data_IF_692110288296
#
_entry.id   IF_692110288296
#
_cell.length_a   1.000
_cell.length_b   1.000
_cell.length_c   1.000
_cell.angle_alpha   90.00
_cell.angle_beta   90.00
_cell.angle_gamma   90.00
#
_symmetry.space_group_name_H-M   'P 1'
#
loop_
_entity.id
_entity.type
_entity.pdbx_description
1 polymer ?
#
# COMPACT_ATOMS: atom_id res chain seq x y z
N UNK A 1 52.18 -1.47 6.54
CA UNK A 1 51.44 -1.84 5.95
C UNK A 1 50.58 -3.12 6.42
N UNK A 2 49.23 -2.27 6.40
CA UNK A 2 48.30 -3.37 7.73
C UNK A 2 47.85 -3.97 6.08
N UNK A 3 47.60 -5.49 6.44
CA UNK A 3 46.51 -6.04 5.61
C UNK A 3 45.24 -5.78 6.03
N UNK A 4 44.57 -4.91 4.89
CA UNK A 4 43.08 -5.38 5.47
C UNK A 4 42.53 -6.60 5.58
N UNK A 5 41.96 -7.11 6.36
CA UNK A 5 41.29 -8.67 6.38
C UNK A 5 40.12 -8.34 5.31
N UNK A 6 40.14 -8.78 4.35
CA UNK A 6 38.51 -8.69 3.35
C UNK A 6 38.11 -9.94 3.57
N UNK A 7 37.37 -9.89 4.26
CA UNK A 7 36.65 -10.82 4.53
C UNK A 7 35.67 -11.25 3.45
N UNK A 8 35.84 -12.39 2.82
CA UNK A 8 35.54 -13.28 1.36
C UNK A 8 33.83 -12.70 1.61
N UNK A 9 33.54 -12.43 -0.17
CA UNK A 9 32.12 -12.04 -0.63
C UNK A 9 31.57 -12.71 -0.18
N UNK A 10 30.20 -12.76 0.72
CA UNK A 10 29.31 -13.97 0.51
C UNK A 10 28.41 -14.14 -0.94
N UNK A 11 29.01 -15.41 -1.43
CA UNK A 11 27.90 -15.76 -2.26
C UNK A 11 26.70 -15.24 -2.66
N UNK A 12 25.97 -15.09 -3.75
CA UNK A 12 25.17 -14.66 -3.86
C UNK A 12 23.81 -15.68 -3.67
N UNK A 13 23.73 -16.72 -3.76
CA UNK A 13 22.83 -18.13 -3.48
C UNK A 13 22.12 -17.69 -1.92
N UNK A 14 23.67 -17.71 -0.86
CA UNK A 14 23.81 -18.10 0.19
C UNK A 14 22.87 -16.61 0.74
N UNK A 15 22.90 -15.57 0.47
CA UNK A 15 22.33 -14.17 0.53
C UNK A 15 20.14 -14.62 -0.15
N UNK A 16 20.27 -15.39 -0.88
CA UNK A 16 18.66 -15.22 -1.43
C UNK A 16 18.28 -16.54 -0.13
N UNK A 17 19.00 -17.98 0.30
CA UNK A 17 18.48 -18.56 0.65
C UNK A 17 18.62 -17.83 1.98
N UNK A 18 18.89 -17.27 2.82
CA UNK A 18 18.40 -16.41 3.91
C UNK A 18 17.78 -15.33 3.63
N UNK A 19 17.45 -14.99 2.43
CA UNK A 19 15.94 -13.74 2.67
C UNK A 19 15.10 -14.40 2.73
N UNK A 20 14.99 -16.22 2.03
CA UNK A 20 14.17 -16.47 1.43
C UNK A 20 13.78 -17.41 2.90
N UNK A 21 14.83 -17.93 3.80
CA UNK A 21 14.53 -18.24 5.04
C UNK A 21 13.86 -16.91 6.00
N UNK A 22 14.12 -15.57 5.79
CA UNK A 22 13.55 -14.92 6.64
C UNK A 22 11.78 -14.64 6.28
N UNK A 23 12.00 -14.75 5.09
CA UNK A 23 10.14 -13.97 4.47
C UNK A 23 9.80 -16.16 4.77
N UNK A 24 9.81 -16.76 4.61
CA UNK A 24 9.05 -17.99 5.56
C UNK A 24 8.94 -17.69 7.08
N UNK A 25 9.60 -17.10 8.18
CA UNK A 25 10.03 -17.28 9.18
C UNK A 25 8.93 -16.11 9.37
N UNK A 26 8.71 -15.17 8.81
CA UNK A 26 7.80 -14.19 9.40
C UNK A 26 6.33 -14.03 8.35
N UNK A 27 6.39 -15.86 8.05
CA UNK A 27 4.87 -15.82 7.50
C UNK A 27 4.36 -14.94 6.21
N UNK A 28 5.11 -13.97 5.32
CA UNK A 28 5.34 -13.61 4.01
C UNK A 28 6.01 -14.34 2.75
N UNK A 29 6.14 -15.30 2.72
CA UNK A 29 6.38 -16.93 2.24
C UNK A 29 5.72 -18.01 2.65
N UNK A 30 5.09 -18.49 2.07
CA UNK A 30 4.34 -19.48 2.29
C UNK A 30 4.15 -20.70 1.21
N UNK A 31 3.60 -20.48 0.20
CA UNK A 31 3.18 -21.61 -0.71
C UNK A 31 4.96 -21.65 -1.33
N UNK A 32 5.08 -23.32 -1.43
CA UNK A 32 6.12 -23.76 -2.11
C UNK A 32 6.89 -23.45 -3.33
N UNK A 33 5.98 -23.11 -4.21
CA UNK A 33 6.44 -22.76 -5.64
C UNK A 33 6.84 -21.32 -5.74
N UNK A 34 6.30 -20.38 -4.82
CA UNK A 34 6.58 -18.83 -4.29
C UNK A 34 7.90 -19.06 -3.87
N UNK A 35 7.87 -19.79 -2.67
CA UNK A 35 9.77 -20.37 -2.51
C UNK A 35 10.72 -20.66 -3.00
N UNK A 36 10.44 -21.66 -4.01
CA UNK A 36 10.95 -21.96 -5.28
C UNK A 36 11.38 -21.14 -5.87
N UNK A 37 10.66 -19.98 -6.43
CA UNK A 37 10.62 -19.05 -7.56
C UNK A 37 11.67 -17.99 -6.65
N UNK A 38 11.63 -18.15 -5.38
CA UNK A 38 12.58 -16.69 -4.52
C UNK A 38 14.01 -17.24 -4.63
N UNK A 39 13.66 -18.81 -4.25
CA UNK A 39 15.22 -19.57 -4.25
C UNK A 39 15.75 -19.58 -5.63
N UNK A 40 15.42 -19.22 -6.60
CA UNK A 40 15.90 -19.03 -8.12
C UNK A 40 16.38 -18.01 -8.80
N UNK A 41 15.78 -17.36 -9.04
CA UNK A 41 15.92 -15.58 -9.50
C UNK A 41 16.72 -14.84 -8.59
N UNK A 42 17.55 -14.66 -9.86
CA UNK A 42 19.02 -13.41 -9.12
C UNK A 42 18.61 -12.19 -8.96
N UNK A 43 17.87 -11.72 -7.81
CA UNK A 43 17.24 -10.54 -7.80
C UNK A 43 18.19 -9.63 -7.79
N UNK A 44 19.20 -9.66 -7.29
CA UNK A 44 19.93 -8.38 -7.41
C UNK A 44 20.79 -8.06 -8.29
N UNK A 45 20.61 -8.73 -9.84
CA UNK A 45 20.85 -8.14 -11.22
C UNK A 45 19.66 -6.97 -11.78
N UNK A 46 18.49 -6.99 -11.59
CA UNK A 46 17.87 -5.81 -11.36
C UNK A 46 18.48 -4.18 -11.11
N UNK A 47 19.12 -4.77 -10.12
CA UNK A 47 19.90 -3.45 -9.13
C UNK A 47 21.21 -3.15 -9.20
N UNK A 48 22.16 -3.18 -10.33
CA UNK A 48 23.58 -3.78 -9.86
C UNK A 48 24.32 -2.46 -9.47
N UNK A 49 24.14 -1.06 -9.41
CA UNK A 49 24.52 -0.28 -8.61
C UNK A 49 23.96 -0.32 -7.07
N UNK A 50 23.19 -0.96 -6.92
CA UNK A 50 22.92 -1.22 -5.25
C UNK A 50 24.01 -2.61 -4.92
N UNK A 51 24.38 -2.18 -3.33
CA UNK A 51 25.18 -3.40 -2.22
C UNK A 51 24.15 -4.28 -2.94
N UNK A 52 25.01 -5.27 -3.37
CA UNK A 52 23.90 -6.79 -3.68
C UNK A 52 23.22 -7.65 -2.08
N UNK A 53 23.62 -7.21 -0.96
CA UNK A 53 23.10 -7.22 0.37
C UNK A 53 22.17 -7.05 0.69
N UNK A 54 22.30 -5.78 0.53
CA UNK A 54 21.18 -5.04 0.86
C UNK A 54 19.67 -5.36 -0.18
N UNK A 55 20.29 -5.68 -0.95
CA UNK A 55 19.23 -5.79 -2.05
C UNK A 55 18.52 -7.51 -1.97
N UNK A 56 18.82 -8.15 -0.88
CA UNK A 56 18.31 -9.67 -0.21
C UNK A 56 17.90 -9.52 1.04
N UNK A 57 17.67 -7.87 1.54
CA UNK A 57 16.75 -7.53 3.32
C UNK A 57 15.79 -7.70 2.46
N UNK A 58 14.50 -8.31 3.61
CA UNK A 58 13.58 -8.50 3.52
C UNK A 58 12.17 -6.79 3.20
N UNK A 59 12.82 -6.07 3.83
CA UNK A 59 12.15 -4.58 4.03
C UNK A 59 13.22 -3.85 3.03
N UNK A 60 13.82 -3.95 2.63
CA UNK A 60 14.58 -3.16 1.69
C UNK A 60 14.16 -2.88 0.16
N UNK A 61 13.81 -1.83 -0.16
CA UNK A 61 13.24 -1.38 -1.54
C UNK A 61 14.41 -0.66 -2.32
N UNK A 62 14.60 -0.89 -3.44
CA UNK A 62 15.61 -0.13 -4.43
C UNK A 62 15.40 1.06 -5.36
N UNK A 63 14.89 1.95 -5.02
CA UNK A 63 14.47 3.37 -5.68
C UNK A 63 15.54 3.44 -7.37
N UNK A 64 15.06 2.78 -8.36
CA UNK A 64 15.62 3.07 -10.02
C UNK A 64 15.37 4.53 -10.52
N UNK A 65 14.10 5.31 -9.80
CA UNK A 65 13.62 6.59 -10.46
C UNK A 65 13.13 7.41 -9.71
N UNK A 66 13.20 8.93 -9.61
CA UNK A 66 12.66 9.92 -9.36
C UNK A 66 12.48 11.18 -10.39
N UNK A 67 11.57 11.66 -9.85
CA UNK A 67 11.43 13.21 -10.73
C UNK A 67 12.25 14.40 -9.88
N UNK A 68 11.97 15.45 -10.77
CA UNK A 68 12.89 16.58 -9.96
C UNK A 68 12.98 17.00 -8.56
N UNK A 69 11.69 16.84 -8.19
CA UNK A 69 10.79 17.49 -7.28
C UNK A 69 11.39 15.98 -6.03
N UNK A 70 11.72 14.93 -6.53
CA UNK A 70 12.53 13.98 -5.27
C UNK A 70 10.92 12.92 -5.21
N UNK A 71 10.11 12.51 -5.74
CA UNK A 71 8.78 11.78 -6.31
C UNK A 71 9.39 10.46 -6.54
N UNK A 72 9.29 9.12 -6.00
CA UNK A 72 9.90 7.95 -6.37
C UNK A 72 8.90 8.09 -7.36
N UNK A 73 9.64 7.68 -8.72
CA UNK A 73 8.76 7.12 -9.94
C UNK A 73 8.28 5.79 -9.79
N UNK A 74 9.82 5.07 -9.56
CA UNK A 74 9.78 3.45 -10.26
C UNK A 74 10.88 3.03 -8.61
N UNK A 75 10.74 1.71 -8.45
CA UNK A 75 11.63 0.92 -7.75
C UNK A 75 11.59 -0.50 -7.95
N UNK A 76 12.52 -1.24 -7.48
CA UNK A 76 11.88 -2.57 -7.37
C UNK A 76 11.69 -2.83 -6.19
N UNK A 77 10.72 -3.70 -5.74
CA UNK A 77 10.13 -3.76 -4.17
C UNK A 77 10.90 -4.24 -3.77
N UNK A 78 10.55 -4.16 -1.78
CA UNK A 78 11.07 -4.86 -1.37
C UNK A 78 10.75 -6.35 -1.15
N UNK A 79 11.69 -7.35 -0.85
CA UNK A 79 11.30 -9.03 -1.17
C UNK A 79 10.02 -9.05 -0.14
N UNK A 80 9.78 -8.41 1.02
CA UNK A 80 8.52 -8.77 1.36
C UNK A 80 7.15 -8.60 0.74
N UNK A 81 7.11 -7.55 0.36
CA UNK A 81 6.11 -6.97 -0.34
C UNK A 81 5.82 -7.97 -1.69
N UNK A 82 6.97 -7.61 -2.60
CA UNK A 82 6.37 -9.00 -3.81
C UNK A 82 6.06 -10.48 -3.03
N UNK A 83 6.49 -11.20 -2.40
CA UNK A 83 6.05 -12.14 -1.47
C UNK A 83 4.78 -12.38 -1.17
N UNK A 84 4.55 -10.76 -0.64
CA UNK A 84 2.72 -10.92 0.18
C UNK A 84 2.03 -10.53 -0.92
N UNK A 85 2.31 -9.78 -2.03
CA UNK A 85 1.53 -9.96 -3.54
C UNK A 85 0.85 -11.11 -4.12
N UNK A 86 2.46 -11.50 -4.09
CA UNK A 86 2.47 -13.20 -4.59
C UNK A 86 1.63 -14.23 -3.89
N UNK A 87 1.76 -14.43 -2.55
CA UNK A 87 1.05 -14.85 -1.97
C UNK A 87 -0.37 -14.51 -1.89
N UNK A 88 -0.98 -13.49 -1.66
CA UNK A 88 -2.34 -12.55 -2.04
C UNK A 88 -2.58 -13.04 -3.76
N UNK A 89 -2.12 -13.42 -4.80
CA UNK A 89 -2.14 -13.35 -5.73
C UNK A 89 -2.53 -15.13 -6.13
N UNK A 90 -2.61 -15.67 -5.22
CA UNK A 90 -2.80 -17.37 -5.30
C UNK A 90 -2.30 -17.87 -6.95
N UNK A 91 -0.99 -17.32 -7.35
CA UNK A 91 -0.91 -17.89 -8.80
C UNK A 91 -0.36 -19.37 -8.56
N UNK A 92 -1.11 -19.75 -9.57
CA UNK A 92 -0.52 -21.90 -10.32
C UNK A 92 -0.31 -21.63 -11.34
N UNK A 93 0.15 -23.05 -11.93
CA UNK A 93 1.15 -23.41 -13.03
C UNK A 93 -0.10 -23.28 -13.89
N UNK A 94 0.24 -23.29 -14.93
CA UNK A 94 -0.62 -22.87 -16.42
C UNK A 94 -1.11 -21.77 -16.27
N UNK A 95 -1.03 -20.88 -15.62
CA UNK A 95 -1.89 -19.63 -15.61
C UNK A 95 -1.30 -18.26 -16.30
N UNK A 96 -2.33 -17.79 -16.72
CA UNK A 96 -2.11 -16.37 -17.49
C UNK A 96 -2.06 -15.39 -16.35
N UNK A 97 -0.95 -14.50 -16.13
CA UNK A 97 -0.94 -13.20 -15.60
C UNK A 97 -0.60 -12.03 -16.19
N UNK A 98 -1.69 -10.77 -15.97
CA UNK A 98 -0.88 -9.76 -16.18
C UNK A 98 -0.64 -9.00 -14.39
N UNK A 99 1.04 -8.32 -14.79
CA UNK A 99 1.36 -7.78 -13.94
C UNK A 99 1.94 -6.12 -14.57
N UNK A 100 0.79 -5.03 -13.92
CA UNK A 100 0.83 -3.56 -14.25
C UNK A 100 1.95 -3.00 -13.16
N UNK A 101 3.17 -2.32 -13.81
CA UNK A 101 4.33 -1.80 -12.99
C UNK A 101 5.01 -2.81 -13.41
N UNK A 102 6.42 -2.21 -13.77
CA UNK A 102 7.30 -3.96 -14.49
C UNK A 102 8.94 -3.48 -13.81
N UNK A 103 9.42 -4.00 -13.39
CA UNK A 103 10.80 -4.20 -12.84
C UNK A 103 11.21 -5.55 -13.25
N UNK A 104 11.08 -6.38 -13.63
CA UNK A 104 11.54 -8.13 -13.70
C UNK A 104 11.64 -8.70 -13.05
N UNK A 105 11.63 -8.10 -12.16
CA UNK A 105 12.00 -9.32 -10.75
C UNK A 105 10.68 -9.70 -10.42
N UNK A 106 9.78 -9.26 -10.47
CA UNK A 106 8.30 -9.88 -9.70
C UNK A 106 8.00 -10.65 -10.97
N UNK A 107 7.70 -10.25 -12.31
CA UNK A 107 7.51 -11.10 -13.68
C UNK A 107 8.10 -12.45 -13.86
N UNK A 108 9.68 -12.24 -12.99
CA UNK A 108 10.15 -13.82 -13.19
C UNK A 108 10.10 -14.69 -12.36
N UNK A 109 9.75 -14.04 -10.91
CA UNK A 109 8.66 -14.76 -9.93
C UNK A 109 7.66 -15.73 -10.27
N UNK A 110 6.60 -14.97 -11.09
CA UNK A 110 5.53 -14.71 -11.81
C UNK A 110 5.70 -16.34 -12.73
N UNK A 111 6.93 -16.05 -13.73
CA UNK A 111 7.17 -17.14 -14.45
C UNK A 111 7.64 -18.30 -14.07
N UNK A 112 8.42 -18.75 -12.82
CA UNK A 112 8.70 -19.67 -12.43
C UNK A 112 7.51 -19.73 -12.05
N UNK A 113 6.60 -19.60 -11.07
CA UNK A 113 5.36 -20.15 -10.71
C UNK A 113 4.22 -20.98 -11.53
N UNK A 114 4.36 -20.13 -12.82
CA UNK A 114 3.39 -20.45 -13.58
C UNK A 114 3.73 -21.57 -14.54
N UNK A 115 4.84 -21.52 -14.96
CA UNK A 115 5.91 -22.85 -15.55
C UNK A 115 5.61 -22.58 -16.83
N UNK A 116 5.84 -23.43 -17.61
CA UNK A 116 6.46 -23.52 -19.06
C UNK A 116 4.96 -23.59 -19.97
N UNK A 117 3.74 -23.57 -18.80
CA UNK A 117 2.37 -23.82 -19.37
C UNK A 117 1.82 -22.35 -19.49
N UNK A 118 2.00 -21.78 -18.93
CA UNK A 118 1.67 -20.45 -18.39
C UNK A 118 1.90 -19.10 -19.58
N UNK A 119 1.99 -17.81 -18.74
CA UNK A 119 1.85 -16.98 -19.84
C UNK A 119 2.25 -15.76 -18.61
N UNK A 120 3.17 -15.28 -18.55
CA UNK A 120 3.12 -13.86 -18.17
C UNK A 120 3.48 -12.60 -18.49
N UNK A 121 2.45 -11.47 -19.09
CA UNK A 121 2.65 -10.07 -19.23
C UNK A 121 3.16 -9.07 -18.14
N UNK A 122 3.95 -8.32 -18.42
CA UNK A 122 4.27 -7.41 -17.86
C UNK A 122 4.27 -5.86 -18.65
N UNK A 123 3.52 -5.17 -17.64
CA UNK A 123 3.35 -3.88 -18.89
C UNK A 123 3.88 -2.41 -17.43
N UNK A 124 4.60 -2.04 -18.34
CA UNK A 124 4.51 -0.33 -17.59
C UNK A 124 4.79 1.17 -18.63
N UNK A 125 4.31 2.25 -18.22
CA UNK A 125 4.07 3.45 -19.07
C UNK A 125 5.99 3.40 -19.49
N UNK A 126 6.45 3.81 -18.84
CA UNK A 126 8.04 4.23 -18.78
C UNK A 126 8.73 3.31 -19.88
N UNK A 127 9.45 3.39 -21.09
CA UNK A 127 10.05 2.90 -21.83
C UNK A 127 11.48 2.52 -20.71
N UNK A 128 11.81 3.13 -20.42
CA UNK A 128 13.14 3.01 -19.41
C UNK A 128 13.00 1.80 -18.29
N UNK A 129 11.81 1.94 -17.58
CA UNK A 129 11.55 0.53 -17.08
C UNK A 129 11.81 -0.59 -17.82
N UNK A 130 10.94 -0.88 -18.77
CA UNK A 130 10.69 -1.48 -19.52
C UNK A 130 11.55 -2.43 -20.32
N UNK A 131 12.80 -1.24 -20.86
CA UNK A 131 13.76 -1.86 -20.84
C UNK A 131 14.81 -1.99 -20.27
N UNK A 132 15.10 -2.06 -19.00
CA UNK A 132 15.21 -2.18 -17.46
C UNK A 132 15.16 -3.93 -17.20
N UNK A 133 13.55 -4.44 -17.27
CA UNK A 133 13.13 -5.40 -17.23
C UNK A 133 13.02 -6.27 -18.33
N UNK A 134 13.29 -6.29 -19.53
CA UNK A 134 13.62 -6.46 -20.31
C UNK A 134 15.34 -7.37 -20.41
N UNK A 135 16.56 -6.33 -20.03
CA UNK A 135 17.56 -6.68 -19.73
C UNK A 135 17.41 -7.53 -18.62
N UNK A 136 17.43 -7.51 -17.67
CA UNK A 136 17.31 -8.44 -16.70
C UNK A 136 16.61 -9.90 -17.11
N UNK A 137 15.66 -9.60 -17.74
CA UNK A 137 14.88 -11.08 -18.11
C UNK A 137 15.94 -11.72 -19.18
N UNK A 138 16.37 -11.04 -19.65
CA UNK A 138 17.47 -11.68 -20.96
C UNK A 138 18.79 -12.24 -20.31
N UNK A 139 19.44 -11.33 -19.39
CA UNK A 139 20.20 -11.75 -18.49
C UNK A 139 19.91 -13.46 -17.63
N UNK A 140 18.66 -13.44 -17.00
CA UNK A 140 18.14 -14.31 -16.59
C UNK A 140 17.87 -15.38 -16.86
N UNK A 141 17.25 -15.58 -18.33
CA UNK A 141 17.15 -16.46 -19.24
C UNK A 141 15.20 -16.54 -19.45
N UNK A 142 14.40 -15.52 -18.74
CA UNK A 142 13.41 -15.13 -19.09
C UNK A 142 12.77 -14.62 -19.80
N UNK A 143 12.98 -14.25 -20.98
CA UNK A 143 12.80 -13.51 -21.94
C UNK A 143 12.01 -14.60 -22.71
N UNK A 144 11.86 -15.42 -23.51
CA UNK A 144 11.41 -16.41 -23.88
C UNK A 144 9.36 -16.27 -22.95
N UNK A 145 9.88 -16.46 -21.39
CA UNK A 145 8.70 -16.75 -20.46
C UNK A 145 7.40 -15.37 -20.33
N UNK A 146 8.32 -14.73 -20.17
CA UNK A 146 7.68 -13.14 -19.95
C UNK A 146 7.58 -12.05 -20.90
N UNK A 147 6.52 -11.54 -21.24
CA UNK A 147 6.66 -10.64 -22.61
C UNK A 147 6.22 -9.48 -22.00
N UNK A 148 7.44 -8.55 -22.35
CA UNK A 148 7.23 -6.88 -21.62
C UNK A 148 6.52 -6.27 -22.79
N UNK A 149 5.34 -5.39 -22.37
CA UNK A 149 4.95 -3.89 -22.73
C UNK A 149 4.87 -2.87 -22.15
N UNK A 150 5.31 -1.79 -23.33
CA UNK A 150 5.42 -0.75 -22.89
C UNK A 150 4.05 0.25 -23.38
N UNK A 151 3.64 0.23 -22.01
CA UNK A 151 2.21 1.05 -22.27
C UNK A 151 1.40 1.39 -21.00
N UNK A 152 0.45 2.00 -20.81
CA UNK A 152 -0.54 2.32 -19.70
C UNK A 152 -1.41 1.19 -19.38
N UNK A 153 -1.28 1.08 -18.23
CA UNK A 153 -1.36 -0.06 -17.17
C UNK A 153 -3.12 0.49 -17.28
N UNK A 154 -3.19 1.29 -17.26
CA UNK A 154 -5.55 1.54 -17.25
C UNK A 154 -5.60 1.15 -18.26
N UNK A 155 -4.91 0.72 -19.13
CA UNK A 155 -6.26 -0.02 -20.55
C UNK A 155 -5.54 -1.35 -20.36
N UNK A 156 -5.43 -2.09 -19.26
CA UNK A 156 -4.72 -3.44 -18.98
C UNK A 156 -4.08 -3.87 -20.71
N UNK A 157 -3.57 -5.24 -21.16
CA UNK A 157 -2.87 -5.71 -21.92
C UNK A 157 -3.91 -6.59 -22.76
N UNK A 158 -4.93 -6.14 -23.69
CA UNK A 158 -6.46 -6.69 -23.71
C UNK A 158 -5.70 -7.31 -25.12
N UNK A 159 -4.48 -7.96 -25.85
CA UNK A 159 -4.09 -8.42 -26.73
C UNK A 159 -3.45 -10.12 -25.96
N UNK A 160 -3.02 -10.19 -25.07
CA UNK A 160 -3.09 -11.15 -24.20
C UNK A 160 -4.42 -11.62 -22.82
N UNK A 161 -5.19 -11.25 -23.31
CA UNK A 161 -6.29 -11.45 -22.30
C UNK A 161 -6.87 -12.65 -23.10
N UNK A 162 -7.44 -13.54 -22.07
CA UNK A 162 -8.35 -13.09 -20.62
C UNK A 162 -7.30 -13.84 -19.81
N UNK A 163 -6.67 -13.39 -18.45
CA UNK A 163 -6.17 -13.41 -17.56
C UNK A 163 -6.54 -14.17 -16.23
N UNK A 164 -5.79 -14.91 -15.81
CA UNK A 164 -6.35 -15.62 -14.39
C UNK A 164 -6.12 -14.82 -13.47
N UNK A 165 -5.55 -14.02 -13.27
CA UNK A 165 -4.60 -13.04 -12.60
C UNK A 165 -3.75 -11.48 -13.03
N UNK A 166 -4.14 -10.87 -12.15
CA UNK A 166 -3.76 -9.41 -12.39
C UNK A 166 -3.40 -8.83 -10.95
N UNK A 167 -1.59 -8.55 -11.67
CA UNK A 167 -1.20 -8.61 -9.99
C UNK A 167 -0.25 -6.54 -10.48
N UNK A 168 -0.71 -5.75 -9.55
CA UNK A 168 -0.42 -4.34 -9.79
C UNK A 168 0.37 -4.15 -9.08
N UNK A 169 1.66 -3.58 -9.03
CA UNK A 169 2.37 -3.17 -8.33
C UNK A 169 3.10 -1.59 -8.01
N UNK A 170 1.77 -0.79 -8.69
CA UNK A 170 1.84 0.66 -8.04
C UNK A 170 0.60 0.64 -7.13
N UNK A 171 0.80 2.24 -6.88
CA UNK A 171 -0.72 2.59 -5.98
C UNK A 171 -1.34 3.36 -7.05
N UNK A 172 -2.93 2.59 -6.95
CA UNK A 172 -3.98 2.70 -7.59
C UNK A 172 -5.07 3.47 -6.60
N UNK A 173 -5.54 4.77 -7.20
CA UNK A 173 -7.07 5.27 -6.56
C UNK A 173 -7.97 4.64 -7.06
N UNK A 174 -8.05 4.07 -8.26
CA UNK A 174 -9.67 3.80 -9.10
C UNK A 174 -8.98 2.63 -9.69
N UNK A 175 -9.80 1.69 -9.61
CA UNK A 175 -9.85 0.23 -10.42
C UNK A 175 -10.27 0.45 -11.78
N UNK A 176 -9.66 0.45 -13.18
CA UNK A 176 -10.13 0.60 -14.33
C UNK A 176 -11.17 -0.89 -14.91
N UNK A 177 -12.03 -0.31 -15.39
CA UNK A 177 -12.73 -1.52 -15.73
C UNK A 177 -11.59 -2.72 -16.75
N UNK A 178 -10.88 -1.97 -17.79
CA UNK A 178 -10.23 -3.22 -17.88
C UNK A 178 -9.17 -4.26 -17.22
N UNK A 179 -8.95 -3.92 -15.98
CA UNK A 179 -8.53 -4.83 -15.05
C UNK A 179 -9.59 -5.89 -14.62
N UNK A 180 -10.67 -5.39 -14.41
CA UNK A 180 -12.14 -6.34 -14.42
C UNK A 180 -11.93 -7.15 -15.32
N UNK A 181 -12.41 -6.66 -16.52
CA UNK A 181 -12.82 -7.09 -17.57
C UNK A 181 -12.03 -7.98 -18.45
N UNK A 182 -10.76 -8.02 -18.61
CA UNK A 182 -9.58 -8.64 -18.90
C UNK A 182 -9.30 -9.67 -18.01
N UNK A 183 -9.81 -9.80 -16.58
CA UNK A 183 -9.97 -10.89 -15.87
C UNK A 183 -11.13 -12.22 -16.29
N UNK A 184 -10.23 -13.15 -16.00
CA UNK A 184 -11.77 -14.59 -16.09
C UNK A 184 -12.75 -14.08 -15.01
N UNK A 185 -14.22 -15.25 -15.09
CA UNK A 185 -14.94 -14.97 -14.22
C UNK A 185 -14.45 -16.03 -12.94
N UNK A 186 -14.45 -15.58 -11.69
CA UNK A 186 -13.55 -16.00 -10.27
C UNK A 186 -12.11 -15.63 -10.57
N UNK A 187 -11.39 -14.94 -11.69
CA UNK A 187 -10.22 -14.65 -11.57
C UNK A 187 -9.96 -13.94 -10.35
N UNK A 188 -8.75 -13.06 -10.34
CA UNK A 188 -8.61 -12.66 -9.45
C UNK A 188 -7.13 -11.32 -9.75
N UNK A 189 -7.50 -10.02 -9.10
CA UNK A 189 -6.95 -8.84 -8.97
C UNK A 189 -6.08 -8.59 -7.63
N UNK A 190 -4.84 -7.93 -7.59
CA UNK A 190 -4.37 -7.53 -6.51
C UNK A 190 -3.95 -6.58 -6.66
N UNK A 191 -4.40 -5.62 -6.26
CA UNK A 191 -3.71 -3.81 -6.02
C UNK A 191 -3.67 -3.01 -5.06
N UNK A 192 -2.86 -2.57 -4.99
CA UNK A 192 -2.47 -1.50 -4.04
C UNK A 192 -3.80 -0.22 -4.12
N UNK A 193 -4.66 -0.36 -3.34
CA UNK A 193 -5.90 0.62 -3.71
C UNK A 193 -5.55 1.78 -2.59
N UNK A 194 -5.94 2.62 -2.59
CA UNK A 194 -5.96 3.82 -2.40
C UNK A 194 -7.06 4.30 -2.15
N UNK A 195 -7.51 4.06 -0.36
CA UNK A 195 -8.87 4.42 -0.20
C UNK A 195 -8.95 5.81 0.64
N UNK A 196 -9.11 7.12 0.29
CA UNK A 196 -9.51 8.14 1.17
C UNK A 196 -8.19 8.41 1.89
N UNK A 197 -6.62 8.41 1.20
CA UNK A 197 -5.64 8.73 1.59
C UNK A 197 -4.79 7.32 2.06
N UNK A 198 -5.85 6.05 2.71
CA UNK A 198 -4.91 5.17 2.99
C UNK A 198 -4.93 4.15 1.81
N UNK A 199 -3.84 3.36 2.09
CA UNK A 199 -3.01 2.29 1.09
C UNK A 199 -3.41 0.93 1.59
N UNK A 200 -4.07 0.20 1.29
CA UNK A 200 -4.05 -1.29 0.83
C UNK A 200 -3.84 -2.37 -0.17
N UNK A 201 -2.66 -2.92 0.21
CA UNK A 201 -2.63 -4.23 -1.28
C UNK A 201 -4.23 -4.66 -1.12
N UNK A 202 -5.10 -4.99 -2.14
CA UNK A 202 -6.44 -5.51 -1.36
C UNK A 202 -6.68 -7.12 -2.57
N UNK A 203 -6.96 -8.20 -2.24
CA UNK A 203 -6.94 -9.54 -3.37
C UNK A 203 -8.16 -9.45 -3.40
N UNK A 204 -8.97 -8.91 -4.81
CA UNK A 204 -10.16 -9.15 -5.20
C UNK A 204 -10.55 -10.36 -5.67
N UNK A 205 -11.62 -11.10 -5.74
CA UNK A 205 -12.11 -12.02 -6.91
C UNK A 205 -13.14 -11.68 -7.73
N UNK A 206 -13.17 -11.49 -8.98
CA UNK A 206 -14.19 -11.21 -10.06
C UNK A 206 -15.32 -12.18 -9.70
N UNK A 207 -16.81 -11.57 -9.96
CA UNK A 207 -17.94 -12.00 -9.29
C UNK A 207 -18.88 -11.37 -10.60
N UNK A 208 -19.27 -11.77 -11.84
CA UNK A 208 -19.45 -10.92 -12.79
C UNK A 208 -19.04 -9.49 -12.79
N UNK A 209 -19.96 -8.34 -13.09
CA UNK A 209 -19.38 -7.31 -12.84
C UNK A 209 -18.80 -6.83 -11.40
N UNK A 210 -18.82 -7.35 -10.75
CA UNK A 210 -18.17 -6.62 -9.53
C UNK A 210 -16.56 -7.40 -8.78
N UNK A 211 -16.06 -6.67 -8.03
CA UNK A 211 -14.79 -6.78 -7.24
C UNK A 211 -15.21 -7.60 -5.43
N UNK A 212 -14.66 -8.70 -5.57
CA UNK A 212 -15.19 -8.60 -4.10
C UNK A 212 -13.53 -9.28 -3.53
N UNK A 213 -13.19 -8.49 -2.32
CA UNK A 213 -12.07 -8.57 -1.68
C UNK A 213 -12.14 -10.11 -0.65
N UNK A 214 -11.15 -10.58 -0.67
CA UNK A 214 -11.11 -11.57 0.42
C UNK A 214 -9.89 -11.58 0.85
N UNK A 215 -9.34 -10.36 1.26
CA UNK A 215 -8.00 -10.00 1.88
C UNK A 215 -7.51 -8.89 1.38
N UNK A 216 -7.07 -8.02 2.49
CA UNK A 216 -5.99 -6.87 2.11
C UNK A 216 -4.95 -6.63 3.53
N UNK A 217 -3.45 -6.03 3.27
CA UNK A 217 -3.15 -6.01 4.12
C UNK A 217 -2.00 -4.52 4.00
N UNK A 218 -1.44 -4.35 4.75
CA UNK A 218 -0.88 -2.46 4.97
C UNK A 218 0.42 -2.48 3.65
N UNK A 219 0.46 -1.62 2.84
CA UNK A 219 1.60 -1.28 2.20
C UNK A 219 2.16 -0.04 1.30
N UNK A 220 2.81 0.27 0.89
CA UNK A 220 3.27 1.47 0.15
C UNK A 220 3.93 1.50 -1.32
N UNK A 221 3.70 1.85 -1.99
CA UNK A 221 3.77 1.55 -3.61
C UNK A 221 3.97 3.55 -4.04
N UNK A 222 4.64 3.12 -5.29
CA UNK A 222 4.89 4.06 -5.77
C UNK A 222 3.59 4.25 -6.70
N UNK A 223 3.07 5.71 -6.93
CA UNK A 223 2.16 6.13 -7.54
C UNK A 223 1.78 5.74 -8.55
N UNK A 224 0.69 5.09 -9.43
CA UNK A 224 0.32 5.09 -10.48
C UNK A 224 0.03 6.56 -11.66
N UNK A 225 0.74 5.90 -12.59
CA UNK A 225 1.05 7.41 -13.87
C UNK A 225 0.39 7.38 -14.69
N UNK A 226 0.26 7.88 -15.73
CA UNK A 226 -0.51 8.23 -17.01
C UNK A 226 -1.82 8.41 -16.59
N UNK A 227 -3.16 7.93 -17.50
CA UNK A 227 -4.21 8.67 -17.13
C UNK A 227 -4.80 8.07 -15.65
N UNK A 228 -4.49 6.92 -14.94
CA UNK A 228 -5.20 6.97 -13.82
C UNK A 228 -4.29 7.67 -12.63
N UNK A 229 -3.52 8.31 -13.47
CA UNK A 229 -2.59 9.65 -12.02
C UNK A 229 -3.81 10.11 -11.25
N UNK A 230 -3.74 9.74 -10.05
CA UNK A 230 -4.27 10.85 -8.64
C UNK A 230 -2.97 11.03 -8.12
N UNK A 231 -2.91 12.23 -8.18
CA UNK A 231 -2.01 13.50 -7.44
C UNK A 231 -2.91 13.88 -5.88
N UNK A 232 -2.15 13.40 -4.67
CA UNK A 232 -2.83 13.65 -3.14
C UNK A 232 -2.36 14.90 -3.50
N UNK A 233 -3.14 15.70 -3.09
CA UNK A 233 -3.35 17.44 -2.66
C UNK A 233 -2.37 17.31 -1.23
N UNK A 234 -1.80 18.38 -1.10
CA UNK A 234 -1.03 18.66 0.53
C UNK A 234 -1.31 20.11 0.83
N UNK A 235 -1.77 19.86 2.33
CA UNK A 235 -2.62 21.63 2.37
C UNK A 235 -1.34 21.30 3.62
N UNK A 236 -0.71 22.80 3.63
CA UNK A 236 0.29 22.92 5.00
C UNK A 236 -0.28 23.42 5.70
N UNK A 237 -0.25 23.18 6.93
CA UNK A 237 -0.67 23.61 8.70
C UNK A 237 0.38 24.49 9.29
N UNK A 238 1.58 23.71 8.93
CA UNK A 238 3.39 24.46 9.07
C UNK A 238 4.04 24.41 8.15
N UNK A 239 4.46 25.65 7.39
CA UNK A 239 5.51 25.54 6.40
C UNK A 239 6.82 26.18 7.02
N UNK A 240 7.40 25.53 7.22
CA UNK A 240 8.42 25.52 7.87
C UNK A 240 9.65 24.65 7.81
N UNK A 241 10.35 25.15 6.71
CA UNK A 241 11.44 24.24 5.84
C UNK A 241 12.57 23.24 6.52
N UNK A 242 12.09 21.55 6.49
CA UNK A 242 12.38 20.86 7.28
C UNK A 242 11.56 20.44 8.64
N UNK A 243 10.30 21.45 8.66
CA UNK A 243 9.13 21.19 9.94
C UNK A 243 7.91 21.13 9.56
N UNK A 244 7.74 20.71 8.36
CA UNK A 244 6.42 21.25 7.54
C UNK A 244 5.43 20.10 7.85
N UNK A 245 4.14 20.28 8.32
CA UNK A 245 2.78 19.58 8.96
C UNK A 245 2.12 19.81 7.88
N UNK A 246 1.63 18.68 7.36
CA UNK A 246 0.06 19.13 6.54
C UNK A 246 -0.50 17.74 6.59
N UNK A 247 -1.90 18.31 5.67
CA UNK A 247 -3.08 17.50 5.12
C UNK A 247 -2.96 16.75 3.76
N UNK A 248 -2.98 15.70 3.83
CA UNK A 248 -3.22 14.80 2.69
C UNK A 248 -4.36 14.70 2.64
N UNK A 249 -5.19 15.16 1.40
CA UNK A 249 -6.63 15.11 0.69
C UNK A 249 -6.36 14.05 -0.36
N UNK A 250 -7.78 13.42 -0.47
CA UNK A 250 -7.45 12.16 -1.70
C UNK A 250 -9.33 12.18 -1.27
N UNK A 251 -10.03 13.30 -2.25
CA UNK A 251 -11.17 13.58 -2.43
C UNK A 251 -12.00 14.01 -1.66
N UNK A 252 -11.62 15.07 -0.17
CA UNK A 252 -11.76 15.09 1.01
C UNK A 252 -12.09 16.83 0.49
N UNK A 253 -13.04 17.53 0.68
CA UNK A 253 -13.34 18.64 0.67
C UNK A 253 -12.36 19.59 1.53
N UNK A 254 -12.22 20.80 0.76
CA UNK A 254 -10.88 21.88 0.94
C UNK A 254 -10.98 22.51 2.49
N UNK A 255 -10.31 22.15 3.30
CA UNK A 255 -9.97 22.58 4.37
C UNK A 255 -10.13 24.11 4.36
N UNK A 256 -10.22 24.82 5.42
CA UNK A 256 -10.41 26.12 5.91
C UNK A 256 -8.82 25.87 6.60
N UNK A 257 -7.28 26.16 5.84
CA UNK A 257 -6.21 25.92 6.10
C UNK A 257 -5.44 27.22 7.49
N UNK A 258 -6.24 27.98 7.01
CA UNK A 258 -6.19 29.34 7.89
C UNK A 258 -6.75 29.18 9.36
N UNK A 259 -7.46 28.44 9.46
CA UNK A 259 -8.41 28.21 10.88
C UNK A 259 -7.31 27.14 11.20
N UNK A 260 -7.29 25.86 10.50
CA UNK A 260 -6.10 25.26 10.91
C UNK A 260 -5.01 24.99 11.54
N UNK A 261 -4.39 26.16 10.92
CA UNK A 261 -2.89 26.58 11.46
C UNK A 261 -3.11 27.24 12.56
N UNK A 262 -4.04 28.34 12.48
CA UNK A 262 -4.30 28.70 13.89
C UNK A 262 -4.92 27.50 15.52
N UNK A 263 -5.29 26.36 14.44
CA UNK A 263 -5.76 25.56 15.93
C UNK A 263 -4.65 25.10 16.18
N UNK A 264 -3.89 24.70 15.34
CA UNK A 264 -2.34 23.75 15.55
C UNK A 264 -1.56 25.15 16.60
N UNK A 265 -1.86 26.09 16.62
CA UNK A 265 -1.13 26.90 17.51
C UNK A 265 -1.94 26.42 18.73
N UNK A 266 -2.59 25.91 19.27
CA UNK A 266 -3.68 26.13 20.51
C UNK A 266 -3.31 25.10 21.60
N UNK A 267 -3.12 25.07 22.21
CA UNK A 267 -3.12 23.62 23.53
C UNK A 267 -3.66 22.66 23.25
N UNK A 268 -2.92 21.47 23.19
CA UNK A 268 -3.49 20.15 22.25
C UNK A 268 -4.32 19.89 23.67
N UNK A 269 -5.59 19.10 23.65
CA UNK A 269 -6.55 18.24 24.31
C UNK A 269 -6.05 17.22 23.62
N UNK A 270 -5.97 15.96 24.51
CA UNK A 270 -5.71 14.15 24.84
C UNK A 270 -7.24 14.08 25.73
N UNK A 271 -7.79 12.78 25.12
CA UNK A 271 -8.98 12.38 25.55
C UNK A 271 -7.95 10.41 24.54
N UNK A 272 -8.33 9.84 26.12
CA UNK A 272 -8.14 8.72 26.33
C UNK A 272 -9.32 7.53 26.34
N UNK A 273 -9.33 6.48 25.44
CA UNK A 273 -10.23 5.71 25.21
C UNK A 273 -10.88 4.63 25.98
N UNK A 274 -9.83 4.14 27.14
CA UNK A 274 -10.03 3.06 27.65
C UNK A 274 -9.47 1.71 26.92
N UNK A 275 -9.13 1.82 25.19
CA UNK A 275 -9.60 0.54 24.98
C UNK A 275 -7.60 0.31 24.62
N UNK A 276 -7.22 -0.76 24.96
CA UNK A 276 -6.02 -1.43 25.32
C UNK A 276 -5.50 -2.14 23.94
N UNK A 277 -4.22 -1.73 23.35
CA UNK A 277 -3.70 -3.26 22.55
C UNK A 277 -2.67 -3.67 22.96
N UNK A 278 -2.29 -4.75 22.54
CA UNK A 278 -1.02 -5.54 22.67
C UNK A 278 0.22 -5.07 21.85
N UNK A 279 0.93 -5.07 22.16
CA UNK A 279 2.25 -4.66 21.22
C UNK A 279 2.71 -4.62 20.04
N UNK A 280 2.32 -6.10 19.78
CA UNK A 280 2.05 -6.69 18.36
C UNK A 280 0.78 -7.02 17.76
N UNK A 281 -0.07 -6.36 18.12
CA UNK A 281 -1.84 -6.14 18.15
C UNK A 281 -2.20 -5.60 16.15
N UNK A 282 -2.36 -5.56 15.46
CA UNK A 282 -2.14 -4.59 14.06
C UNK A 282 -3.45 -3.90 14.49
N UNK A 283 -3.43 -2.44 14.79
CA UNK A 283 -4.37 -1.60 14.54
C UNK A 283 -4.70 -0.47 13.23
N UNK A 284 -4.26 -1.27 11.93
CA UNK A 284 -4.57 -1.24 11.18
C UNK A 284 -6.03 -1.01 10.23
N UNK A 285 -7.10 -2.06 11.22
CA UNK A 285 -8.41 -1.87 10.84
C UNK A 285 -9.31 -1.26 11.46
N UNK A 286 -8.23 -0.17 12.76
CA UNK A 286 -9.01 0.99 13.23
C UNK A 286 -9.17 2.10 12.12
N UNK A 287 -7.87 1.96 11.69
CA UNK A 287 -7.83 3.17 10.75
C UNK A 287 -9.14 2.89 9.32
N UNK A 288 -9.30 1.34 8.80
CA UNK A 288 -10.17 1.41 7.88
C UNK A 288 -12.01 1.74 8.52
N UNK A 289 -11.94 1.31 9.74
CA UNK A 289 -13.07 1.72 10.62
C UNK A 289 -13.20 2.76 10.69
N UNK A 290 -12.18 4.33 11.03
CA UNK A 290 -13.14 5.66 10.81
C UNK A 290 -12.88 6.31 9.35
N UNK A 291 -12.31 5.17 8.97
CA UNK A 291 -12.48 5.93 7.12
C UNK A 291 -14.07 5.47 6.66
N UNK A 292 -14.33 4.61 7.37
CA UNK A 292 -15.85 4.00 7.08
C UNK A 292 -17.07 4.95 7.95
N UNK A 293 -16.69 5.44 9.25
CA UNK A 293 -17.64 6.20 9.61
C UNK A 293 -17.35 7.67 9.73
N UNK A 294 -16.63 8.27 9.51
CA UNK A 294 -16.09 10.11 9.17
C UNK A 294 -16.27 10.14 7.73
N UNK A 295 -16.61 11.05 7.33
CA UNK A 295 -16.50 12.10 5.92
C UNK A 295 -15.73 12.75 5.63
N UNK A 296 -15.07 13.36 6.70
CA UNK A 296 -14.04 14.51 6.44
C UNK A 296 -12.42 13.56 7.25
N UNK A 297 -11.43 12.90 6.84
CA UNK A 297 -10.72 11.93 7.61
C UNK A 297 -9.50 12.01 6.75
N UNK A 298 -8.77 13.45 6.54
CA UNK A 298 -7.35 13.27 5.70
C UNK A 298 -6.37 12.60 6.57
N UNK A 299 -5.30 12.63 6.07
CA UNK A 299 -4.65 11.98 6.50
C UNK A 299 -3.26 13.20 6.95
N UNK A 300 -3.11 13.34 8.41
CA UNK A 300 -1.88 14.42 8.80
C UNK A 300 -0.32 13.81 8.80
N UNK A 301 0.04 14.54 8.24
CA UNK A 301 1.64 13.86 8.44
C UNK A 301 2.37 15.13 8.78
N UNK A 302 3.82 15.32 8.91
CA UNK A 302 4.54 16.09 9.78
C UNK A 302 6.10 15.61 9.58
N UNK A 303 7.21 16.30 9.30
CA UNK A 303 8.94 15.86 9.48
C UNK A 303 8.95 15.42 10.49
N UNK A 304 10.38 14.39 10.45
CA UNK A 304 10.50 14.36 11.68
C UNK A 304 11.09 15.13 12.41
N UNK A 305 11.36 16.43 12.12
CA UNK A 305 11.99 17.90 13.44
C UNK A 305 10.50 18.60 13.82
N UNK A 306 9.52 18.61 13.23
CA UNK A 306 8.33 18.95 13.17
C UNK A 306 7.91 18.09 14.73
N UNK A 307 8.12 16.13 14.33
CA UNK A 307 7.61 15.36 15.54
C UNK A 307 8.61 15.53 16.64
N UNK A 308 9.64 16.29 16.66
CA UNK A 308 10.45 16.27 17.42
C UNK A 308 10.68 17.33 18.56
N UNK A 309 9.78 18.66 17.95
CA UNK A 309 9.34 19.91 18.41
C UNK A 309 7.96 19.67 19.16
N UNK A 310 7.15 18.49 18.91
CA UNK A 310 6.11 18.22 19.53
C UNK A 310 5.06 18.99 19.26
N UNK A 311 5.04 19.52 17.72
CA UNK A 311 3.79 19.90 16.83
C UNK A 311 2.67 19.08 16.59
N UNK A 312 3.31 17.77 16.24
CA UNK A 312 2.31 16.80 16.04
C UNK A 312 3.48 14.96 16.90
N UNK A 313 2.08 14.68 17.42
CA UNK A 313 2.76 13.23 18.10
C UNK A 313 2.38 12.40 17.23
N UNK A 314 2.46 12.19 15.68
CA UNK A 314 2.40 11.66 14.47
C UNK A 314 3.70 10.75 14.15
N UNK A 315 3.92 9.57 14.53
CA UNK A 315 4.79 9.16 14.10
C UNK A 315 5.05 8.11 12.67
N UNK A 316 4.19 8.31 11.91
CA UNK A 316 3.78 7.42 11.18
C UNK A 316 4.02 7.85 9.54
N UNK A 317 5.39 7.39 8.97
CA UNK A 317 5.60 7.75 7.79
C UNK A 317 4.50 8.32 6.70
N UNK A 318 3.47 7.22 6.87
CA UNK A 318 2.36 7.01 5.48
C UNK A 318 1.31 8.19 6.15
N UNK A 319 1.72 8.55 7.19
CA UNK A 319 0.29 10.01 7.89
C UNK A 319 -0.50 9.17 8.35
N UNK A 320 -1.52 10.19 9.54
CA UNK A 320 -2.65 9.09 10.54
C UNK A 320 -3.61 9.83 10.20
N UNK A 321 -4.91 8.82 9.93
CA UNK A 321 -6.40 9.53 9.86
C UNK A 321 -6.72 10.80 10.98
N UNK A 322 -6.97 11.69 10.19
CA UNK A 322 -7.46 13.04 11.06
C UNK A 322 -8.52 13.55 10.64
N UNK A 323 -9.70 13.40 11.58
CA UNK A 323 -10.38 13.78 11.62
C UNK A 323 -10.65 15.77 11.92
N UNK A 324 -11.37 16.15 10.47
CA UNK A 324 -11.29 17.37 10.42
C UNK A 324 -12.76 18.15 10.54
N UNK A 325 -13.17 19.31 11.70
CA UNK A 325 -14.37 19.19 11.23
C UNK A 325 -14.55 21.42 11.30
N UNK A 326 -14.92 21.86 10.62
CA UNK A 326 -14.13 23.20 10.46
C UNK A 326 -12.70 23.67 11.12
N UNK A 327 -12.93 24.54 11.90
CA UNK A 327 -11.72 25.34 13.03
C UNK A 327 -10.77 24.13 13.52
N UNK A 328 -11.87 22.82 13.69
CA UNK A 328 -10.75 21.68 14.83
C UNK A 328 -10.54 20.25 13.95
N UNK A 329 -9.44 19.86 14.83
CA UNK A 329 -8.98 18.52 13.94
C UNK A 329 -8.46 17.68 15.21
N UNK A 330 -8.87 16.62 15.02
CA UNK A 330 -7.97 15.33 15.85
C UNK A 330 -7.26 13.83 15.42
N UNK A 331 -6.43 13.60 15.82
CA UNK A 331 -6.21 12.61 15.42
C UNK A 331 -5.40 11.49 16.22
N UNK A 332 -5.06 10.26 15.92
CA UNK A 332 -5.08 9.23 17.07
C UNK A 332 -3.56 9.32 17.91
N UNK A 333 -3.72 8.86 19.25
CA UNK A 333 -1.78 8.91 19.76
C UNK A 333 -2.22 7.55 20.54
N UNK A 334 -1.09 6.84 21.41
CA UNK A 334 -0.82 6.24 22.14
C UNK A 334 -0.33 6.47 23.23
N UNK A 335 -0.71 5.60 24.18
CA UNK A 335 0.12 6.08 25.98
C UNK A 335 0.70 4.67 26.32
N UNK A 336 1.67 4.30 27.01
CA UNK A 336 1.96 3.10 27.66
C UNK A 336 0.64 2.96 28.91
N UNK A 337 0.56 1.53 29.10
CA UNK A 337 -0.43 1.31 30.25
C UNK A 337 0.25 0.74 31.49
N UNK A 338 0.04 0.17 32.67
CA UNK A 338 0.70 -0.44 33.88
C UNK A 338 1.24 -1.73 33.31
N UNK A 339 0.61 -1.96 31.98
CA UNK A 339 0.88 -3.46 31.59
C UNK A 339 2.01 -3.11 30.44
N UNK A 340 3.52 -3.72 30.35
CA UNK A 340 4.17 -3.48 29.74
C UNK A 340 4.07 -3.72 28.22
N UNK A 341 3.54 -4.67 28.02
CA UNK A 341 3.10 -5.13 26.77
C UNK A 341 1.41 -4.80 26.05
N UNK A 342 1.80 -3.40 26.47
CA UNK A 342 -0.01 -3.10 25.72
C UNK A 342 -0.13 -1.18 26.10
N UNK A 343 -0.76 -0.60 25.16
CA UNK A 343 -0.85 0.55 25.14
C UNK A 343 -2.45 0.69 25.23
N UNK A 344 -2.41 2.16 25.80
CA UNK A 344 -4.28 2.79 25.04
C UNK A 344 -4.02 3.49 24.23
N UNK A 345 -5.21 2.90 23.04
CA UNK A 345 -5.45 4.41 22.18
C UNK A 345 -6.20 5.64 22.44
N UNK A 346 -5.68 6.54 22.03
CA UNK A 346 -6.38 8.15 22.35
C UNK A 346 -6.12 8.80 21.51
N UNK A 347 -6.56 10.21 21.55
CA UNK A 347 -6.88 11.16 20.69
C UNK A 347 -5.97 12.79 20.64
N UNK A 348 -5.80 13.06 20.12
CA UNK A 348 -4.80 14.43 20.38
C UNK A 348 -5.38 15.30 19.05
N UNK A 349 -6.29 16.73 20.08
CA UNK A 349 -7.06 17.68 19.23
C UNK A 349 -6.59 19.05 19.56
N UNK A 350 -7.04 19.64 18.37
CA UNK A 350 -6.47 20.96 18.07
C UNK A 350 -7.81 21.86 18.22
N UNK A 351 -7.48 23.14 18.04
CA UNK A 351 -8.79 24.30 18.19
C UNK A 351 -9.48 24.33 18.58
N UNK A 352 -10.49 25.27 18.50
CA UNK A 352 -11.58 26.05 19.31
C UNK A 352 -12.90 25.06 20.03
N UNK A 353 -12.73 23.80 19.21
CA UNK A 353 -13.72 22.51 19.70
C UNK A 353 -13.29 21.12 19.68
N UNK A 354 -11.54 21.53 20.08
CA UNK A 354 -10.70 20.29 20.07
C UNK A 354 -11.66 19.03 20.60
N UNK A 355 -12.01 19.54 22.50
CA UNK A 355 -12.58 18.53 23.33
C UNK A 355 -13.81 17.78 22.42
N UNK A 356 -14.76 18.65 21.34
CA UNK A 356 -15.82 18.02 21.09
C UNK A 356 -15.09 17.02 19.83
N UNK A 357 -14.43 17.58 19.14
CA UNK A 357 -13.67 16.30 18.19
C UNK A 357 -13.03 15.27 18.39
N UNK A 358 -12.14 15.67 19.11
CA UNK A 358 -11.82 14.62 20.38
C UNK A 358 -12.47 13.26 20.81
N UNK A 359 -13.63 13.61 21.63
CA UNK A 359 -14.07 12.60 22.42
C UNK A 359 -15.45 12.11 20.91
N UNK A 360 -15.91 12.71 19.89
CA UNK A 360 -16.72 11.88 18.79
C UNK A 360 -15.13 11.11 18.01
N UNK A 361 -14.06 10.92 18.15
CA UNK A 361 -13.27 10.39 17.68
C UNK A 361 -12.86 9.17 19.03
N UNK A 362 -12.78 9.49 19.93
CA UNK A 362 -12.86 8.29 20.39
C UNK A 362 -13.79 7.93 21.01
N UNK A 363 -14.93 7.99 21.25
CA UNK A 363 -16.27 7.19 21.14
C UNK A 363 -16.09 6.19 19.73
N UNK A 364 -15.62 6.26 18.19
CA UNK A 364 -15.59 5.78 17.26
C UNK A 364 -14.61 4.73 17.42
N UNK A 365 -13.27 5.04 18.28
CA UNK A 365 -12.51 4.07 19.00
C UNK A 365 -12.96 2.94 20.12
N UNK A 366 -13.89 3.27 20.73
CA UNK A 366 -14.45 2.45 21.54
C UNK A 366 -15.66 1.68 21.08
N UNK A 367 -16.08 2.14 19.92
CA UNK A 367 -17.17 1.32 19.25
C UNK A 367 -16.68 0.23 18.42
N UNK A 368 -15.58 0.42 17.79
CA UNK A 368 -14.65 -0.61 17.30
C UNK A 368 -14.16 -1.38 18.28
N UNK A 369 -13.56 -0.73 19.40
CA UNK A 369 -12.60 -2.13 20.29
C UNK A 369 -14.06 -2.48 21.00
N UNK A 370 -15.37 -2.54 20.76
CA UNK A 370 -16.35 -3.42 20.70
C UNK A 370 -17.10 -4.10 20.25
N UNK A 371 -16.91 -3.76 19.44
CA UNK A 371 -18.07 -4.00 18.00
C UNK A 371 -17.21 -4.60 16.32
N UNK A 372 -15.79 -4.22 16.47
CA UNK A 372 -15.33 -4.56 15.41
C UNK A 372 -13.97 -4.81 15.46
N UNK A 373 -13.82 -4.78 16.61
CA UNK A 373 -11.90 -5.65 16.67
C UNK A 373 -12.34 -6.99 16.67
N UNK A 374 -11.26 -7.62 15.56
CA UNK A 374 -11.12 -9.06 15.59
C UNK A 374 -12.30 -9.36 14.08
N UNK A 375 -13.18 -8.38 13.56
CA UNK A 375 -13.53 -8.52 12.44
C UNK A 375 -12.88 -7.67 11.17
N UNK A 376 -12.92 -8.24 10.36
CA UNK A 376 -12.17 -8.11 9.06
C UNK A 376 -13.09 -7.16 8.01
N UNK A 377 -12.90 -5.83 7.54
CA UNK A 377 -13.83 -5.44 6.89
C UNK A 377 -13.85 -5.93 5.44
N UNK A 378 -15.04 -6.03 4.39
CA UNK A 378 -15.12 -6.31 2.92
C UNK A 378 -15.38 -5.25 2.35
N UNK A 379 -14.14 -5.34 1.48
CA UNK A 379 -14.41 -4.37 0.32
C UNK A 379 -14.96 -4.78 -0.70
N UNK A 380 -15.89 -4.16 -1.58
CA UNK A 380 -15.93 -4.16 -2.53
C UNK A 380 -15.83 -3.20 -3.84
N UNK A 381 -15.49 -3.71 -5.33
CA UNK A 381 -15.65 -2.45 -6.12
C UNK A 381 -16.69 -3.16 -7.25
N UNK A 382 -17.72 -1.74 -7.31
CA UNK A 382 -18.57 -1.68 -8.41
C UNK A 382 -18.29 -0.78 -9.43
N UNK A 383 -18.97 -1.16 -10.90
CA UNK A 383 -19.56 -0.05 -11.80
C UNK A 383 -19.24 1.66 -11.46
N UNK A 384 -19.06 2.44 -11.95
CA UNK A 384 -19.17 3.12 -11.39
C UNK A 384 -21.22 4.27 -11.63
N UNK A 385 -21.41 3.15 -12.62
CA UNK A 385 -23.18 3.66 -12.69
C UNK A 385 -24.05 2.72 -11.93
N UNK A 386 -23.01 2.01 -10.87
CA UNK A 386 -23.92 1.30 -9.93
C UNK A 386 -25.01 1.92 -8.74
N UNK A 387 -25.73 1.66 -9.40
CA UNK A 387 -27.26 2.30 -8.12
C UNK A 387 -27.29 2.15 -7.20
N UNK A 388 -27.90 2.98 -6.48
CA UNK A 388 -27.52 3.60 -4.56
C UNK A 388 -28.10 1.88 -3.73
N UNK A 389 -29.27 1.57 -4.54
CA UNK A 389 -30.28 0.40 -4.42
C UNK A 389 -29.37 -1.09 -4.24
N UNK A 390 -28.42 -0.88 -5.14
CA UNK A 390 -27.46 -2.28 -5.63
C UNK A 390 -26.12 -2.63 -4.54
N UNK A 391 -25.91 -1.34 -3.96
CA UNK A 391 -24.69 -1.18 -3.22
C UNK A 391 -24.98 -1.71 -1.86
N UNK A 392 -23.90 -3.10 -0.86
CA UNK A 392 -24.63 -2.94 -0.06
C UNK A 392 -24.00 -2.00 1.20
N UNK A 393 -25.30 -2.05 1.80
CA UNK A 393 -25.04 -0.99 3.60
C UNK A 393 -23.27 -1.10 3.95
N UNK A 394 -23.35 0.13 3.97
CA UNK A 394 -21.69 0.31 4.24
C UNK A 394 -21.34 1.99 3.80
N UNK A 395 -19.99 2.20 3.79
CA UNK A 395 -19.14 3.38 3.39
C UNK A 395 -19.01 3.09 1.77
N UNK A 396 -19.50 4.04 1.17
CA UNK A 396 -19.14 3.91 -0.56
C UNK A 396 -17.97 5.29 -1.02
N UNK A 397 -17.12 5.16 -1.88
CA UNK A 397 -16.32 5.72 -2.55
C UNK A 397 -16.26 5.84 -3.56
N UNK A 398 -16.78 7.32 -4.06
CA UNK A 398 -16.92 7.23 -5.68
C UNK A 398 -15.52 7.47 -6.44
N UNK A 399 -15.57 6.83 -7.51
CA UNK A 399 -14.34 7.07 -8.09
C UNK A 399 -14.77 7.34 -9.59
N UNK A 400 -13.84 7.63 -10.54
CA UNK A 400 -14.86 7.98 -12.37
C UNK A 400 -14.85 6.71 -12.28
N UNK A 401 -14.18 5.69 -12.53
CA UNK A 401 -14.39 4.09 -12.64
C UNK A 401 -15.36 3.13 -11.49
N UNK A 402 -15.17 2.94 -10.80
CA UNK A 402 -15.85 2.64 -9.68
C UNK A 402 -16.20 2.99 -8.48
N UNK A 403 -17.17 2.61 -8.03
CA UNK A 403 -18.07 2.86 -6.65
C UNK A 403 -17.09 1.48 -5.43
N UNK A 404 -16.21 2.09 -4.46
CA UNK A 404 -15.62 1.17 -3.78
C UNK A 404 -16.59 1.23 -2.36
N UNK A 405 -16.71 -0.06 -1.87
CA UNK A 405 -17.77 -0.07 -1.01
C UNK A 405 -16.85 -0.63 -0.02
N UNK A 406 -16.91 -0.27 1.64
CA UNK A 406 -15.96 -0.68 2.25
C UNK A 406 -17.80 -0.90 3.44
N UNK A 407 -17.57 -2.49 3.82
CA UNK A 407 -18.47 -2.94 4.59
C UNK A 407 -18.08 -3.72 5.79
N UNK A 408 -18.68 -3.74 7.31
CA UNK A 408 -18.19 -4.13 8.21
C UNK A 408 -19.39 -5.47 8.54
N UNK A 409 -19.10 -7.08 9.55
CA UNK A 409 -19.97 -7.60 9.96
C UNK A 409 -20.82 -7.39 10.77
#
# INVERSE_FOLDING_TARGET
>A
MTTDDMKPAVPAQQLRDEMVRQLVDMGALRDSRAVAAFRRVPRHLATPDEDMAKTYRAEHAVITKTDPDGVQLSSVSAPRIQAMQIEQGDIRPGMRVLEIGSGGVNAAYLAEIVGENGLVVTADIDPEVTGRAEKFLHETGYEGRVRVVTGDGEGGVPEHAPYDRVIVTVQAADVPPAWREQLVEGGRLVVPLRMRGMTRTVAFVRRGHRLVSDGFELCGFVPMQGTGENRVRLVLLHDVEGEEVGLRLDGHPEPDAEALRAALNTPRVETWSGVTLAGDESNEHLDLWLTTVFDNLPLLTGKPAARARGLVASISPHGIPTLVEGDSFAYRTVRPTDDPDRFELGVIAHGPRARAVGDRMVEQIQVWGREQRGNRARLGVHPADTPDDQLPAGRVIDRPHTRITITWP
#
